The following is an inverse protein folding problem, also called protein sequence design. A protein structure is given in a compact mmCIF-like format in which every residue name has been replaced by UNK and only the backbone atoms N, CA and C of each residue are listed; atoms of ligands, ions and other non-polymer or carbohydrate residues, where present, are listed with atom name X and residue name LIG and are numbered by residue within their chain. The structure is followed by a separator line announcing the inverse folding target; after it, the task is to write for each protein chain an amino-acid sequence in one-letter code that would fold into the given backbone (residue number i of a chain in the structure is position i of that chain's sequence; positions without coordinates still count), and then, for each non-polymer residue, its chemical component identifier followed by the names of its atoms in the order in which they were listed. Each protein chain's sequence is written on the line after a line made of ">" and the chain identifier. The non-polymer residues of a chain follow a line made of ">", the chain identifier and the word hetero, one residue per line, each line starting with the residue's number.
data_IF_937246728088
#
_entry.id   IF_937246728088
#
_cell.length_a   1.000
_cell.length_b   1.000
_cell.length_c   1.000
_cell.angle_alpha   90.00
_cell.angle_beta   90.00
_cell.angle_gamma   90.00
#
_symmetry.space_group_name_H-M   'P 1'
#
loop_
_entity.id
_entity.type
_entity.pdbx_description
1 polymer ?
#
# COMPACT_ATOMS: atom_id res chain seq x y z
N UNK A 1 88.55 1.28 -19.68
CA UNK A 1 86.96 1.36 -20.09
C UNK A 1 86.05 0.21 -19.46
N UNK A 2 84.80 0.64 -18.86
CA UNK A 2 83.87 0.25 -18.67
C UNK A 2 83.22 0.87 -17.39
N UNK A 3 81.97 1.47 -17.95
CA UNK A 3 80.66 2.24 -17.05
C UNK A 3 80.09 1.40 -15.77
N UNK A 4 79.90 1.78 -15.21
CA UNK A 4 78.74 1.87 -13.59
C UNK A 4 77.52 1.64 -13.96
N UNK A 5 76.32 1.25 -14.43
CA UNK A 5 75.35 0.81 -13.94
C UNK A 5 74.81 1.69 -13.08
N UNK A 6 73.28 2.68 -13.58
CA UNK A 6 72.50 3.06 -12.67
C UNK A 6 71.14 2.30 -12.30
N UNK A 7 71.22 2.02 -11.40
CA UNK A 7 70.10 1.24 -10.52
C UNK A 7 68.81 1.90 -10.88
N UNK A 8 67.59 1.49 -11.29
CA UNK A 8 66.39 2.35 -11.31
C UNK A 8 65.92 1.92 -10.03
N UNK A 9 65.11 3.04 -9.15
CA UNK A 9 64.50 2.82 -8.47
C UNK A 9 63.02 2.84 -9.00
N UNK A 10 61.52 1.92 -8.43
CA UNK A 10 60.29 1.96 -9.20
C UNK A 10 59.83 2.38 -7.74
N UNK A 11 58.97 3.52 -8.06
CA UNK A 11 58.23 4.29 -6.95
C UNK A 11 56.96 3.22 -7.39
N UNK A 12 56.54 2.56 -6.22
CA UNK A 12 55.31 2.13 -5.83
C UNK A 12 54.47 3.15 -5.65
N UNK A 13 53.66 3.40 -6.19
CA UNK A 13 52.32 4.17 -6.59
C UNK A 13 51.59 3.58 -5.53
N UNK A 14 51.37 3.71 -3.99
CA UNK A 14 49.87 3.08 -3.75
C UNK A 14 48.49 4.06 -3.77
N UNK A 15 48.24 2.88 -4.39
CA UNK A 15 46.50 3.42 -5.14
C UNK A 15 45.56 3.63 -3.34
N UNK A 16 45.30 4.43 -3.17
CA UNK A 16 44.11 4.52 -1.72
C UNK A 16 42.90 4.40 -2.62
N UNK A 17 42.85 2.64 -2.06
CA UNK A 17 41.39 2.29 -2.52
C UNK A 17 40.27 3.15 -1.78
N UNK A 18 39.43 3.85 -3.01
CA UNK A 18 38.23 4.88 -2.42
C UNK A 18 37.55 3.45 -2.05
N UNK A 19 36.49 3.27 -0.83
CA UNK A 19 35.88 2.32 -0.75
C UNK A 19 34.44 3.24 -1.30
N UNK A 20 34.04 2.64 -2.44
CA UNK A 20 32.79 3.15 -2.81
C UNK A 20 31.14 2.95 -1.60
N UNK A 21 31.33 3.71 -0.97
CA UNK A 21 30.34 3.15 0.09
C UNK A 21 29.38 3.15 -1.33
N UNK A 22 28.73 2.07 -1.30
CA UNK A 22 27.18 1.79 -1.65
C UNK A 22 26.00 2.93 -1.54
N UNK A 23 25.82 3.78 -2.47
CA UNK A 23 25.21 4.98 -2.18
C UNK A 23 23.60 4.59 -2.21
N UNK A 24 23.00 4.09 -1.37
CA UNK A 24 21.45 3.72 -1.31
C UNK A 24 20.65 4.52 -2.53
N UNK A 25 20.31 3.62 -3.49
CA UNK A 25 19.91 4.82 -4.83
C UNK A 25 18.66 6.37 -4.75
N UNK A 26 18.92 7.33 -4.83
CA UNK A 26 17.88 8.67 -5.05
C UNK A 26 16.77 8.03 -5.53
N UNK A 27 15.26 8.12 -5.16
CA UNK A 27 14.28 7.72 -5.75
C UNK A 27 13.52 8.77 -6.73
N UNK A 28 13.11 9.26 -7.19
CA UNK A 28 12.07 10.28 -7.77
C UNK A 28 11.18 10.40 -6.99
N UNK A 29 10.87 11.72 -6.36
CA UNK A 29 9.74 11.98 -5.70
C UNK A 29 8.69 12.02 -6.72
N UNK A 30 8.13 12.29 -7.28
CA UNK A 30 6.88 12.47 -7.90
C UNK A 30 7.52 12.23 -9.42
N UNK A 31 6.06 11.76 -10.32
CA UNK A 31 6.26 11.58 -11.85
C UNK A 31 5.44 12.48 -12.42
N UNK A 32 4.66 13.16 -11.92
CA UNK A 32 3.85 14.73 -12.04
C UNK A 32 4.03 15.52 -11.54
N UNK A 33 4.91 16.82 -12.05
CA UNK A 33 5.36 17.87 -11.71
C UNK A 33 4.16 18.48 -11.63
N UNK A 34 4.09 19.57 -10.39
CA UNK A 34 2.91 20.51 -10.58
C UNK A 34 3.52 21.43 -11.98
N UNK A 35 1.97 22.31 -12.25
CA UNK A 35 1.95 22.47 -13.60
C UNK A 35 2.66 24.48 -13.23
N UNK A 36 3.61 24.73 -14.31
CA UNK A 36 3.90 25.67 -14.58
C UNK A 36 3.30 27.29 -13.83
N UNK A 37 4.09 27.91 -12.89
CA UNK A 37 3.32 28.68 -11.97
C UNK A 37 2.87 28.39 -10.63
N UNK A 38 2.71 26.90 -10.24
CA UNK A 38 2.86 26.42 -9.28
C UNK A 38 4.16 26.84 -8.08
N UNK A 39 3.60 27.69 -6.86
CA UNK A 39 4.56 27.95 -6.47
C UNK A 39 4.56 28.04 -4.97
N UNK A 40 4.00 26.96 -4.55
CA UNK A 40 3.46 26.09 -3.07
C UNK A 40 4.56 25.00 -2.88
N UNK A 41 4.54 24.43 -1.80
CA UNK A 41 5.71 23.53 -1.55
C UNK A 41 5.53 21.82 -2.55
N UNK A 42 6.59 21.31 -3.15
CA UNK A 42 6.47 19.97 -3.86
C UNK A 42 7.14 18.83 -2.55
N UNK A 43 5.96 17.96 -2.94
CA UNK A 43 6.45 16.94 -2.49
C UNK A 43 7.80 16.35 -2.38
N UNK A 44 8.48 15.63 -1.24
CA UNK A 44 9.38 15.62 -1.06
C UNK A 44 9.86 13.66 -0.13
N UNK A 45 10.02 12.55 -0.94
CA UNK A 45 9.78 11.65 -0.83
C UNK A 45 10.89 11.19 0.76
N UNK A 46 10.25 11.15 1.69
CA UNK A 46 10.94 10.66 2.51
C UNK A 46 11.89 9.39 2.76
N UNK A 47 12.91 8.83 2.09
CA UNK A 47 13.83 7.62 1.44
C UNK A 47 15.10 7.42 2.43
N UNK A 48 14.84 7.84 3.49
CA UNK A 48 16.41 7.94 4.34
C UNK A 48 16.33 6.70 5.01
N UNK A 49 16.03 5.76 4.61
CA UNK A 49 15.63 4.05 5.00
C UNK A 49 16.86 4.22 6.04
N UNK A 50 15.88 3.31 7.42
CA UNK A 50 17.15 2.52 8.85
C UNK A 50 18.33 1.70 8.01
N UNK A 51 19.10 1.94 8.02
CA UNK A 51 20.41 0.89 7.66
C UNK A 51 20.81 -0.13 8.45
N UNK A 52 20.15 0.02 10.13
CA UNK A 52 20.22 -1.01 11.05
C UNK A 52 18.57 -1.11 11.48
N UNK A 53 18.48 -2.28 11.99
CA UNK A 53 17.08 -2.84 12.16
C UNK A 53 16.88 -1.94 13.62
N UNK A 54 15.65 -1.01 13.57
CA UNK A 54 15.60 -0.36 15.15
C UNK A 54 15.34 -1.36 16.10
N UNK A 55 16.42 -0.87 17.40
CA UNK A 55 16.48 -1.61 17.93
C UNK A 55 15.16 -0.84 19.37
N UNK A 56 14.82 -1.84 20.29
CA UNK A 56 13.44 -0.93 20.90
C UNK A 56 12.24 -1.85 20.98
N UNK A 57 11.54 -1.44 22.13
CA UNK A 57 9.88 -2.16 22.27
C UNK A 57 9.07 -1.97 21.19
N UNK A 58 8.18 -2.84 20.83
CA UNK A 58 7.35 -2.15 19.80
C UNK A 58 6.58 -0.37 20.44
N UNK A 59 5.58 0.08 19.43
CA UNK A 59 4.79 0.98 19.86
C UNK A 59 4.13 0.81 21.28
N UNK A 60 4.17 2.01 21.86
CA UNK A 60 3.10 1.99 23.11
C UNK A 60 2.05 1.53 23.57
N UNK A 61 1.57 1.52 22.30
CA UNK A 61 0.03 1.31 21.66
C UNK A 61 -0.27 -0.40 21.78
N UNK A 62 0.85 -0.95 21.09
CA UNK A 62 0.63 -2.09 21.70
C UNK A 62 0.43 -3.43 23.09
N UNK A 63 0.47 -2.62 23.64
CA UNK A 63 0.00 -2.61 25.20
C UNK A 63 -1.51 -2.28 25.33
N UNK A 64 -2.71 -2.01 24.70
CA UNK A 64 -3.66 -1.84 24.29
C UNK A 64 -4.13 -2.73 23.55
N UNK A 65 -3.17 -3.73 22.71
CA UNK A 65 -4.04 -4.92 22.00
C UNK A 65 -5.10 -5.75 22.81
N UNK A 66 -6.06 -5.96 22.77
CA UNK A 66 -7.21 -7.06 23.40
C UNK A 66 -6.45 -8.13 23.94
N UNK A 67 -6.40 -8.55 25.15
CA UNK A 67 -6.25 -9.89 25.78
C UNK A 67 -6.22 -10.67 25.00
N UNK A 68 -7.59 -10.99 24.35
CA UNK A 68 -8.41 -12.25 23.14
C UNK A 68 -8.74 -11.26 22.25
N UNK A 69 -8.49 -11.56 21.07
CA UNK A 69 -9.37 -11.17 19.60
C UNK A 69 -10.48 -11.64 19.69
N UNK A 70 -11.40 -10.69 19.84
CA UNK A 70 -12.97 -11.03 19.39
C UNK A 70 -13.42 -10.28 18.71
N UNK A 71 -14.98 -10.23 18.26
CA UNK A 71 -15.84 -9.78 17.18
C UNK A 71 -16.29 -8.10 17.79
N UNK A 72 -16.21 -8.07 19.15
CA UNK A 72 -17.01 -6.90 19.62
C UNK A 72 -15.70 -5.58 19.81
N UNK A 73 -16.28 -4.93 18.86
CA UNK A 73 -15.44 -3.33 18.30
C UNK A 73 -15.22 -2.88 19.36
N UNK A 74 -15.96 -2.34 21.03
CA UNK A 74 -15.71 -1.65 21.93
C UNK A 74 -14.46 -2.34 22.31
N UNK A 75 -14.15 -3.62 22.33
CA UNK A 75 -12.50 -4.05 23.13
C UNK A 75 -11.28 -3.43 22.38
N UNK A 76 -11.68 -3.11 21.14
CA UNK A 76 -10.45 -2.87 20.03
C UNK A 76 -10.87 -1.26 20.04
N UNK A 77 -11.51 -0.56 20.67
CA UNK A 77 -11.74 0.87 20.76
C UNK A 77 -10.71 1.60 21.17
N UNK A 78 -10.25 1.20 22.09
CA UNK A 78 -8.81 1.68 22.38
C UNK A 78 -7.77 2.01 22.06
N UNK A 79 -7.53 0.31 21.26
CA UNK A 79 -6.17 0.06 20.50
C UNK A 79 -6.31 0.72 19.16
N UNK A 80 -7.60 0.63 18.61
CA UNK A 80 -7.89 1.35 17.35
C UNK A 80 -7.34 2.79 17.30
N UNK A 81 -8.06 3.84 18.70
CA UNK A 81 -7.39 5.25 18.61
C UNK A 81 -5.85 5.27 18.82
N UNK A 82 -5.90 4.48 19.27
CA UNK A 82 -4.01 4.35 19.85
C UNK A 82 -3.77 4.80 19.04
N UNK A 83 -3.77 3.63 17.59
CA UNK A 83 -2.98 3.23 16.57
C UNK A 83 -3.10 4.75 15.60
N UNK A 84 -4.52 5.57 15.48
CA UNK A 84 -4.94 6.78 14.81
C UNK A 84 -3.94 7.81 15.33
N UNK A 85 -3.99 7.93 16.93
CA UNK A 85 -3.01 8.89 17.00
C UNK A 85 -1.77 8.84 16.78
N UNK A 86 -1.09 7.29 16.91
CA UNK A 86 0.42 7.08 17.08
C UNK A 86 0.72 7.71 14.86
N UNK A 87 -0.08 7.26 14.23
CA UNK A 87 -0.18 7.67 12.62
C UNK A 87 -0.63 9.33 12.94
N UNK A 88 -1.09 9.93 13.85
CA UNK A 88 -1.58 11.42 13.33
C UNK A 88 -0.16 12.36 14.32
N UNK A 89 0.43 11.94 14.85
CA UNK A 89 1.20 12.32 15.88
C UNK A 89 2.32 13.44 15.18
N UNK A 90 2.76 14.84 15.08
CA UNK A 90 3.62 15.14 14.24
C UNK A 90 3.37 15.33 12.80
N UNK A 91 2.68 14.60 12.30
CA UNK A 91 1.87 14.15 11.01
C UNK A 91 0.75 15.16 10.66
N UNK A 92 -0.08 15.83 11.30
CA UNK A 92 -0.35 16.75 10.70
C UNK A 92 -0.11 18.03 10.99
N UNK A 93 1.13 18.56 11.87
CA UNK A 93 1.55 19.74 11.93
C UNK A 93 2.28 20.17 10.83
N UNK A 94 2.82 18.95 10.46
CA UNK A 94 4.14 19.22 8.99
C UNK A 94 3.30 19.19 7.94
N UNK A 95 1.83 18.92 8.24
CA UNK A 95 0.68 19.01 6.76
C UNK A 95 1.34 17.57 5.93
N UNK A 96 1.28 16.45 6.55
CA UNK A 96 2.24 15.11 6.28
C UNK A 96 3.38 15.11 5.43
N UNK A 97 3.94 16.49 5.06
CA UNK A 97 5.34 16.34 4.78
C UNK A 97 6.49 15.83 5.92
N UNK A 98 6.01 14.58 6.07
CA UNK A 98 6.10 13.40 7.16
C UNK A 98 7.88 13.06 7.41
N UNK A 99 8.92 13.82 5.94
CA UNK A 99 10.13 14.02 6.54
C UNK A 99 10.52 15.12 7.39
N UNK A 100 9.53 15.94 7.95
CA UNK A 100 9.68 17.28 8.78
C UNK A 100 8.79 16.84 9.96
N UNK A 101 8.72 15.69 10.23
CA UNK A 101 7.98 15.11 11.81
C UNK A 101 9.19 15.05 12.40
N UNK A 102 9.06 15.63 13.57
CA UNK A 102 10.32 16.11 14.77
C UNK A 102 9.45 14.80 16.20
N UNK A 103 8.52 14.14 15.98
CA UNK A 103 7.89 13.16 17.42
C UNK A 103 8.84 12.20 16.71
N UNK A 104 8.13 11.68 15.45
CA UNK A 104 8.77 10.49 14.68
C UNK A 104 9.19 10.29 13.07
N UNK A 105 10.44 9.70 12.82
CA UNK A 105 10.90 9.29 11.51
C UNK A 105 9.41 8.36 11.04
N UNK A 106 9.46 9.43 9.60
CA UNK A 106 8.44 8.06 8.84
C UNK A 106 8.58 8.21 7.58
N UNK A 107 7.81 7.03 6.29
CA UNK A 107 8.87 6.82 4.92
C UNK A 107 8.37 6.64 4.56
N UNK A 108 8.29 6.91 3.21
CA UNK A 108 7.66 6.14 1.81
C UNK A 108 8.07 5.41 1.31
N UNK A 109 7.31 4.36 0.32
CA UNK A 109 7.66 3.46 -0.42
C UNK A 109 8.65 3.81 -1.68
N UNK A 110 9.61 3.85 -2.08
CA UNK A 110 10.62 4.41 -3.59
C UNK A 110 9.33 3.20 -4.80
N UNK A 111 9.42 3.71 -5.71
CA UNK A 111 9.18 3.59 -7.44
C UNK A 111 7.59 3.71 -7.31
N UNK A 112 6.99 4.53 -6.39
CA UNK A 112 5.56 4.97 -6.72
C UNK A 112 5.24 6.40 -8.06
N UNK A 113 6.16 6.46 -8.14
CA UNK A 113 6.22 7.64 -9.28
C UNK A 113 6.17 7.51 -10.86
N UNK A 114 6.70 6.33 -10.66
CA UNK A 114 6.37 5.56 -12.08
C UNK A 114 4.73 5.43 -12.45
N UNK A 115 4.47 5.32 -13.91
CA UNK A 115 3.66 5.11 -14.82
C UNK A 115 2.65 6.38 -14.23
N UNK A 116 1.14 5.94 -15.61
CA UNK A 116 0.10 6.81 -15.09
C UNK A 116 -0.63 6.93 -13.89
N UNK A 117 -0.43 6.17 -12.88
CA UNK A 117 -1.05 5.88 -11.52
C UNK A 117 -0.01 7.01 -10.57
N UNK A 118 1.38 7.56 -10.93
CA UNK A 118 2.19 7.83 -10.34
C UNK A 118 2.02 9.02 -9.42
N UNK A 119 2.93 9.10 -8.10
CA UNK A 119 2.63 10.73 -7.71
C UNK A 119 2.46 11.88 -7.49
N UNK A 120 1.29 12.81 -7.64
CA UNK A 120 1.73 13.91 -7.94
C UNK A 120 2.48 14.31 -7.02
N UNK A 121 3.04 15.67 -7.60
CA UNK A 121 4.30 16.52 -7.20
C UNK A 121 3.66 17.75 -5.81
N UNK A 122 2.41 17.77 -5.71
CA UNK A 122 2.28 18.73 -4.32
C UNK A 122 2.57 17.37 -2.57
N UNK A 123 1.99 16.70 -3.04
CA UNK A 123 0.98 15.98 -1.40
C UNK A 123 1.80 14.42 -1.84
N UNK A 124 2.44 13.93 -2.97
CA UNK A 124 2.38 12.69 -3.74
C UNK A 124 1.73 11.83 -3.28
N UNK A 125 0.53 12.15 -3.65
CA UNK A 125 -0.73 11.08 -3.80
C UNK A 125 -0.50 9.95 -4.77
N UNK A 126 -0.63 9.03 -5.34
CA UNK A 126 -0.86 7.95 -5.99
C UNK A 126 -2.55 7.71 -6.41
N UNK A 127 -2.42 7.72 -7.79
CA UNK A 127 -3.78 7.62 -7.96
C UNK A 127 -4.28 5.70 -7.29
N UNK A 128 -5.77 5.78 -7.15
CA UNK A 128 -6.27 4.45 -6.35
C UNK A 128 -7.55 3.85 -7.31
N UNK A 129 -8.71 4.09 -7.08
CA UNK A 129 -10.08 3.67 -7.25
C UNK A 129 -10.76 4.49 -7.57
N UNK A 130 -11.80 4.17 -8.63
CA UNK A 130 -12.76 4.69 -8.57
C UNK A 130 -13.93 4.61 -7.63
N UNK A 131 -14.43 5.48 -7.79
CA UNK A 131 -15.55 5.99 -6.39
C UNK A 131 -17.39 5.79 -7.59
N UNK A 132 -17.69 4.16 -7.21
CA UNK A 132 -18.80 4.20 -7.69
C UNK A 132 -19.85 4.85 -7.20
N UNK A 133 -21.23 5.11 -8.52
CA UNK A 133 -22.68 5.75 -7.78
C UNK A 133 -22.83 5.15 -6.91
N UNK A 134 -23.84 5.89 -5.73
CA UNK A 134 -23.93 5.27 -4.32
C UNK A 134 -23.17 4.59 -3.64
N UNK A 135 -22.07 4.26 -4.05
CA UNK A 135 -20.53 3.70 -3.23
C UNK A 135 -20.36 4.28 -2.09
N UNK A 136 -20.58 5.58 -1.60
CA UNK A 136 -20.43 6.36 -0.42
C UNK A 136 -21.65 6.85 0.38
N UNK A 137 -22.92 7.22 -0.32
CA UNK A 137 -24.29 7.10 -0.22
C UNK A 137 -25.32 7.27 -0.94
N UNK A 138 -26.27 7.23 -0.31
CA UNK A 138 -27.51 5.96 -1.72
C UNK A 138 -27.70 8.04 -1.91
N UNK A 139 -26.99 9.19 -1.94
CA UNK A 139 -27.66 10.55 -2.17
C UNK A 139 -26.69 10.73 -3.18
N UNK A 140 -25.50 10.08 -3.31
CA UNK A 140 -24.44 10.50 -4.01
C UNK A 140 -24.62 9.52 -5.81
N UNK A 141 -25.11 10.50 -6.70
CA UNK A 141 -25.56 10.67 -8.04
C UNK A 141 -23.68 10.64 -9.32
N UNK A 142 -22.72 11.43 -8.82
CA UNK A 142 -21.77 11.52 -9.93
C UNK A 142 -20.80 10.35 -9.02
N UNK A 143 -20.03 9.61 -10.41
CA UNK A 143 -18.39 9.25 -9.73
C UNK A 143 -17.51 9.72 -9.43
N UNK A 144 -16.28 9.37 -8.64
CA UNK A 144 -15.59 10.07 -8.70
C UNK A 144 -14.42 9.42 -8.48
N UNK A 145 -12.89 9.43 -7.95
CA UNK A 145 -11.81 9.24 -8.08
C UNK A 145 -11.25 9.37 -6.77
N UNK A 146 -10.17 8.33 -6.15
CA UNK A 146 -9.26 8.52 -4.65
C UNK A 146 -7.97 8.49 -4.94
N UNK A 147 -7.56 9.14 -4.32
CA UNK A 147 -5.56 9.21 -4.47
C UNK A 147 -5.15 9.40 -2.90
N UNK A 148 -4.38 8.62 -2.83
CA UNK A 148 -3.49 8.13 -1.22
C UNK A 148 -2.29 8.55 -1.17
N UNK A 149 -1.41 8.42 0.12
CA UNK A 149 -0.01 8.59 0.60
C UNK A 149 -0.14 7.73 1.51
N UNK A 150 0.65 6.89 1.21
CA UNK A 150 1.28 5.80 2.45
C UNK A 150 2.68 5.91 3.45
N UNK A 151 2.35 5.62 4.36
CA UNK A 151 3.91 6.05 5.05
C UNK A 151 4.00 4.94 6.25
N UNK A 152 5.45 4.58 6.57
CA UNK A 152 5.84 3.56 7.09
C UNK A 152 6.92 4.02 8.45
N UNK A 153 6.36 3.24 9.56
CA UNK A 153 7.32 3.69 10.32
C UNK A 153 8.71 3.09 10.58
N UNK A 154 9.65 3.58 10.99
CA UNK A 154 11.04 3.40 10.85
C UNK A 154 11.70 2.03 11.03
N UNK A 155 10.95 0.55 11.85
CA UNK A 155 10.52 -0.48 11.76
C UNK A 155 9.84 -1.17 10.54
N UNK A 156 9.33 -0.94 9.95
CA UNK A 156 8.98 -1.45 8.72
C UNK A 156 10.08 -0.67 7.37
N UNK A 157 10.40 1.18 7.66
CA UNK A 157 11.27 1.06 6.48
C UNK A 157 12.58 0.47 6.53
N UNK A 158 13.20 0.01 7.65
CA UNK A 158 14.19 -1.01 7.59
C UNK A 158 14.12 -1.96 6.76
N UNK A 159 13.08 -2.74 6.79
CA UNK A 159 12.42 -3.60 5.36
C UNK A 159 12.51 -3.11 4.33
N UNK A 160 12.07 -2.07 3.81
CA UNK A 160 11.76 -1.96 2.82
C UNK A 160 13.36 -0.85 2.44
N UNK A 161 14.44 -0.28 3.18
CA UNK A 161 15.64 -0.21 3.08
C UNK A 161 16.66 -1.46 2.56
N UNK A 162 16.04 -2.90 3.07
CA UNK A 162 17.00 -4.07 2.76
C UNK A 162 16.75 -4.40 1.25
N UNK A 163 15.02 -4.18 0.87
CA UNK A 163 14.64 -4.87 -0.22
C UNK A 163 14.95 -3.37 -1.19
N UNK A 164 15.21 -2.67 -1.22
CA UNK A 164 16.07 -1.79 -2.20
C UNK A 164 17.91 -1.29 -1.37
N UNK A 165 17.80 -2.33 -0.86
CA UNK A 165 19.66 -1.80 -0.54
C UNK A 165 20.29 -1.47 -1.59
N UNK A 166 20.42 -2.47 -2.87
CA UNK A 166 21.05 -2.28 -4.31
C UNK A 166 20.19 -1.78 -5.03
N UNK A 167 19.94 -0.51 -5.19
CA UNK A 167 19.01 0.02 -5.65
C UNK A 167 18.71 -0.26 -7.69
N UNK A 168 19.69 -1.26 -7.86
CA UNK A 168 19.64 -1.81 -9.48
C UNK A 168 19.50 -3.17 -9.95
N UNK A 169 19.26 -4.16 -8.28
CA UNK A 169 19.07 -5.07 -8.05
C UNK A 169 18.20 -5.12 -6.71
N UNK A 170 16.69 -4.77 -6.94
CA UNK A 170 15.98 -4.87 -5.54
C UNK A 170 15.56 -6.01 -5.37
N UNK A 171 15.45 -7.09 -3.76
CA UNK A 171 15.78 -8.08 -3.27
C UNK A 171 14.56 -8.52 -2.62
N UNK A 172 13.21 -8.83 -3.14
CA UNK A 172 11.70 -9.22 -2.67
C UNK A 172 12.08 -10.18 -1.39
N UNK A 173 12.97 -10.95 -1.29
CA UNK A 173 13.31 -11.84 -0.10
C UNK A 173 13.25 -11.44 1.32
N UNK A 174 13.63 -10.04 1.53
CA UNK A 174 13.38 -9.86 2.60
C UNK A 174 11.74 -9.33 3.54
N UNK A 175 11.07 -9.48 2.01
CA UNK A 175 9.34 -9.60 3.07
C UNK A 175 8.84 -11.23 2.21
N UNK A 176 9.83 -11.82 2.41
CA UNK A 176 9.41 -13.21 2.04
C UNK A 176 10.02 -14.34 3.18
N UNK A 177 9.46 -15.33 3.61
CA UNK A 177 9.53 -16.05 4.40
C UNK A 177 11.34 -16.64 3.82
N UNK A 178 12.19 -16.98 4.79
CA UNK A 178 12.02 -17.25 6.11
C UNK A 178 11.90 -15.13 7.13
N UNK A 179 11.88 -13.98 6.18
CA UNK A 179 11.52 -13.19 6.63
C UNK A 179 10.26 -13.06 6.37
N UNK A 180 10.05 -11.33 6.99
CA UNK A 180 8.90 -10.87 6.62
C UNK A 180 8.95 -8.99 7.05
N UNK A 181 8.16 -8.22 7.20
CA UNK A 181 8.19 -7.03 7.85
C UNK A 181 7.86 -7.17 9.52
N UNK A 182 9.34 -6.74 10.31
CA UNK A 182 9.40 -7.28 11.52
C UNK A 182 8.45 -6.51 12.56
N UNK A 183 7.69 -7.21 13.65
CA UNK A 183 6.55 -7.17 14.66
C UNK A 183 7.12 -5.27 14.96
N UNK A 184 5.97 -4.79 14.86
CA UNK A 184 5.82 -3.38 15.54
C UNK A 184 5.63 -2.69 14.15
N UNK A 185 6.06 -3.09 12.93
CA UNK A 185 5.73 -2.13 11.96
C UNK A 185 4.51 -1.68 11.87
N UNK A 186 4.16 -0.50 11.38
CA UNK A 186 2.94 0.17 11.39
C UNK A 186 3.00 0.86 10.03
N UNK A 187 1.97 0.72 9.05
CA UNK A 187 1.87 1.57 7.99
C UNK A 187 0.36 2.34 8.13
N UNK A 188 0.39 3.65 8.01
CA UNK A 188 -0.27 4.23 7.89
C UNK A 188 -0.64 5.22 6.35
N UNK A 189 -1.99 4.85 5.58
CA UNK A 189 -2.28 5.49 4.44
C UNK A 189 -3.73 6.74 4.36
N UNK A 190 -3.14 7.70 4.22
CA UNK A 190 -4.05 8.74 3.80
C UNK A 190 -5.05 9.05 2.76
N UNK A 191 -6.31 8.77 2.40
CA UNK A 191 -6.86 8.66 1.26
C UNK A 191 -7.67 9.66 1.01
N UNK A 192 -7.78 10.12 0.16
CA UNK A 192 -8.68 11.42 -0.43
C UNK A 192 -9.70 11.39 -1.68
N UNK A 193 -10.50 12.05 -1.75
CA UNK A 193 -11.47 12.16 -2.73
C UNK A 193 -12.19 13.32 -3.56
N UNK A 194 -12.17 13.01 -5.32
CA UNK A 194 -11.91 14.02 -5.83
C UNK A 194 -13.71 13.61 -6.31
N UNK A 195 -14.89 14.31 -5.47
CA UNK A 195 -16.30 13.67 -5.59
C UNK A 195 -17.38 14.82 -5.22
N UNK A 196 -18.54 15.25 -5.95
CA UNK A 196 -19.07 16.21 -5.30
C UNK A 196 -19.66 16.14 -4.19
N UNK A 197 -19.00 16.60 -3.29
CA UNK A 197 -19.55 16.70 -1.86
C UNK A 197 -20.73 16.67 -1.50
N UNK A 198 -21.20 17.70 -2.38
CA UNK A 198 -23.11 18.49 -2.00
C UNK A 198 -23.99 16.62 -1.77
N UNK A 199 -23.02 15.47 -2.59
CA UNK A 199 -23.68 14.54 -2.17
C UNK A 199 -23.68 13.34 -1.77
N UNK A 200 -22.93 13.64 -0.93
CA UNK A 200 -22.10 12.34 0.20
C UNK A 200 -21.99 13.23 1.92
N UNK A 201 -22.89 12.93 2.47
CA UNK A 201 -23.63 13.93 3.59
C UNK A 201 -22.41 13.65 4.79
N UNK A 202 -21.60 12.95 4.74
CA UNK A 202 -20.15 12.78 6.01
C UNK A 202 -19.47 13.56 5.16
N UNK A 203 -19.23 14.25 4.37
CA UNK A 203 -17.97 14.91 4.09
C UNK A 203 -18.34 16.36 4.02
N UNK A 204 -19.17 17.08 4.90
CA UNK A 204 -18.96 18.20 5.48
C UNK A 204 -17.68 18.53 6.31
N UNK A 205 -17.47 19.67 5.78
CA UNK A 205 -16.27 20.30 7.10
C UNK A 205 -14.86 19.83 6.63
N UNK A 206 -14.55 19.47 5.24
CA UNK A 206 -13.56 18.52 5.09
C UNK A 206 -12.18 18.76 5.29
N UNK A 207 -11.23 17.67 5.79
CA UNK A 207 -9.84 18.26 5.64
C UNK A 207 -9.40 18.96 4.09
N UNK A 208 -9.08 19.81 3.16
CA UNK A 208 -8.61 20.00 1.92
C UNK A 208 -7.00 19.85 1.56
N UNK A 209 -7.31 19.28 0.41
CA UNK A 209 -5.59 19.48 0.31
C UNK A 209 -5.74 19.79 -1.40
N UNK A 210 -5.14 20.70 -2.06
CA UNK A 210 -5.01 21.04 -3.64
C UNK A 210 -3.91 20.02 -4.13
N UNK A 211 -4.24 18.74 -4.87
CA UNK A 211 -3.46 18.12 -5.59
C UNK A 211 -3.24 17.77 -6.81
N UNK A 212 -2.12 18.23 -7.59
CA UNK A 212 -2.37 17.43 -9.18
C UNK A 212 -2.36 16.21 -9.88
N UNK A 213 -3.98 16.22 -9.58
CA UNK A 213 -4.68 15.24 -10.16
C UNK A 213 -5.34 14.99 -11.68
N UNK A 214 -5.76 13.71 -11.93
CA UNK A 214 -6.38 13.77 -13.20
C UNK A 214 -7.98 14.15 -13.18
N UNK A 215 -8.30 14.56 -14.41
CA UNK A 215 -9.64 16.06 -14.91
C UNK A 215 -10.97 14.78 -14.23
N UNK A 216 -10.61 13.67 -14.82
CA UNK A 216 -11.73 12.77 -14.52
C UNK A 216 -10.55 10.51 -13.96
N UNK A 217 -11.43 9.89 -13.54
CA UNK A 217 -10.80 8.91 -13.29
C UNK A 217 -10.19 8.31 -14.41
N UNK A 218 -11.07 8.24 -15.34
CA UNK A 218 -10.14 8.00 -16.77
C UNK A 218 -9.27 8.86 -18.00
N UNK A 219 -9.20 9.94 -17.66
CA UNK A 219 -8.50 11.12 -18.05
C UNK A 219 -6.67 10.79 -17.79
N UNK A 220 -6.14 11.16 -18.58
CA UNK A 220 -4.68 11.29 -18.58
C UNK A 220 -4.08 12.90 -18.39
N UNK A 221 -4.68 13.66 -18.83
CA UNK A 221 -4.69 15.39 -18.25
C UNK A 221 -5.12 15.61 -17.07
N UNK A 222 -4.01 16.45 -16.32
CA UNK A 222 -4.28 16.31 -14.78
C UNK A 222 -3.99 17.55 -14.48
N UNK A 223 -4.72 18.52 -13.89
CA UNK A 223 -5.18 20.04 -13.26
C UNK A 223 -5.25 19.74 -11.87
N UNK A 224 -5.25 21.10 -11.38
CA UNK A 224 -4.82 21.45 -9.68
C UNK A 224 -6.40 21.60 -9.24
N UNK A 225 -6.78 20.01 -8.32
CA UNK A 225 -8.19 20.03 -7.73
C UNK A 225 -8.12 20.34 -6.11
N UNK A 226 -9.16 20.71 -5.95
CA UNK A 226 -8.96 20.01 -4.27
C UNK A 226 -9.69 18.58 -3.88
N UNK A 227 -9.07 17.90 -3.13
CA UNK A 227 -9.46 16.73 -2.52
C UNK A 227 -10.17 16.92 -1.47
N UNK A 228 -10.44 15.98 -1.10
CA UNK A 228 -11.22 16.05 0.32
C UNK A 228 -10.54 14.64 1.35
N UNK A 229 -10.35 14.37 2.31
CA UNK A 229 -9.80 13.16 3.45
C UNK A 229 -11.20 12.61 3.42
N UNK A 230 -10.83 11.21 3.15
CA UNK A 230 -12.05 10.63 3.09
C UNK A 230 -12.08 9.13 3.90
N UNK A 231 -10.84 8.84 3.93
CA UNK A 231 -10.24 7.44 4.75
C UNK A 231 -8.78 7.46 5.45
N UNK A 232 -8.47 7.00 6.10
CA UNK A 232 -7.57 7.01 6.61
C UNK A 232 -7.52 4.83 6.95
N UNK A 233 -6.26 4.64 6.18
CA UNK A 233 -6.28 3.40 6.42
C UNK A 233 -5.02 3.03 7.52
N UNK A 234 -5.11 1.86 8.15
CA UNK A 234 -3.61 1.10 9.06
C UNK A 234 -3.59 -0.26 8.77
N UNK A 235 -2.05 -0.96 8.70
CA UNK A 235 -1.61 -1.90 8.80
C UNK A 235 -0.49 -1.96 10.23
N UNK A 236 -0.98 -3.19 10.66
CA UNK A 236 0.60 -3.40 12.27
C UNK A 236 0.17 -4.98 12.16
N UNK A 237 2.42 -4.66 12.12
CA UNK A 237 2.29 -6.60 12.01
C UNK A 237 2.41 -6.75 13.79
N UNK A 238 1.38 -7.72 13.95
CA UNK A 238 1.57 -7.80 15.56
C UNK A 238 1.78 -9.71 15.50
N UNK A 239 2.46 -9.90 15.68
CA UNK A 239 2.92 -11.15 15.77
C UNK A 239 1.96 -12.12 16.63
N UNK A 240 1.31 -11.80 17.26
CA UNK A 240 0.10 -12.30 18.51
C UNK A 240 -1.21 -13.10 17.37
N UNK A 241 -1.20 -12.29 15.69
CA UNK A 241 -2.21 -12.93 15.49
C UNK A 241 -1.61 -13.72 14.28
N UNK A 242 -1.72 -14.97 14.94
CA UNK A 242 -1.14 -16.05 14.78
C UNK A 242 -1.15 -16.07 13.18
N UNK A 243 -2.31 -16.83 12.80
CA UNK A 243 -2.95 -16.68 11.43
C UNK A 243 -2.84 -16.09 10.34
N UNK A 244 -1.91 -14.93 10.33
CA UNK A 244 -1.68 -13.80 9.11
C UNK A 244 -0.70 -12.84 9.77
N UNK A 245 -0.34 -12.75 11.15
CA UNK A 245 0.58 -11.97 11.45
C UNK A 245 0.48 -10.40 11.43
N UNK A 246 -0.62 -10.31 10.96
CA UNK A 246 -1.33 -8.51 10.44
C UNK A 246 -2.68 -8.23 11.24
N UNK A 247 -2.46 -7.36 11.66
CA UNK A 247 -3.89 -6.73 11.90
C UNK A 247 -4.40 -5.04 10.79
N UNK A 248 -5.42 -4.96 10.33
CA UNK A 248 -5.68 -4.20 9.81
C UNK A 248 -6.97 -3.52 10.00
N UNK A 249 -6.81 -2.04 9.83
CA UNK A 249 -7.94 -1.37 10.41
C UNK A 249 -8.00 -0.16 9.15
N UNK A 250 -9.55 0.45 9.40
CA UNK A 250 -10.04 1.54 8.66
C UNK A 250 -10.51 2.49 9.27
N UNK A 251 -10.76 3.52 8.89
CA UNK A 251 -11.16 4.87 9.63
C UNK A 251 -12.23 5.79 8.45
N UNK A 252 -13.08 6.01 8.35
CA UNK A 252 -13.90 7.12 7.70
C UNK A 252 -14.10 8.30 8.54
N UNK A 253 -14.10 9.28 7.26
CA UNK A 253 -14.28 10.55 7.55
C UNK A 253 -16.08 10.82 7.72
N UNK A 254 -15.99 11.96 9.23
CA UNK A 254 -17.28 11.56 9.33
C UNK A 254 -17.36 13.42 10.29
N UNK A 255 -17.30 14.24 9.15
CA UNK A 255 -17.23 16.08 9.52
C UNK A 255 -18.04 16.49 9.95
N UNK A 256 -19.05 15.73 10.46
CA UNK A 256 -20.66 16.30 11.44
C UNK A 256 -19.97 15.97 13.10
N UNK A 257 -19.06 15.43 13.16
CA UNK A 257 -18.14 14.92 14.20
C UNK A 257 -17.77 15.93 15.45
N UNK A 258 -17.37 16.88 14.86
CA UNK A 258 -16.73 17.98 15.35
C UNK A 258 -17.25 18.99 14.82
N UNK A 259 -17.64 19.43 13.70
CA UNK A 259 -18.42 20.62 13.08
C UNK A 259 -17.32 21.65 12.76
N UNK A 260 -16.12 21.02 12.50
CA UNK A 260 -15.34 22.03 11.57
C UNK A 260 -13.97 20.94 10.88
N UNK A 261 -13.26 21.42 10.33
CA UNK A 261 -12.09 20.59 9.34
C UNK A 261 -11.29 19.89 10.08
N UNK A 262 -10.70 18.51 10.24
CA UNK A 262 -9.89 18.11 11.31
C UNK A 262 -9.60 16.65 11.29
N UNK A 263 -8.54 16.02 11.74
CA UNK A 263 -8.17 14.69 10.87
C UNK A 263 -8.80 14.17 12.69
N UNK A 264 -9.48 14.78 13.33
CA UNK A 264 -10.38 14.19 14.87
C UNK A 264 -11.86 13.51 14.29
N UNK A 265 -12.59 14.04 12.72
CA UNK A 265 -13.53 13.25 12.30
C UNK A 265 -13.06 12.28 11.55
N UNK A 266 -11.79 11.67 11.69
CA UNK A 266 -11.80 10.14 11.32
C UNK A 266 -11.89 9.14 12.26
N UNK A 267 -13.23 8.67 12.15
CA UNK A 267 -14.26 7.48 12.87
C UNK A 267 -13.74 6.00 12.70
N UNK A 268 -13.35 5.40 13.48
CA UNK A 268 -13.16 4.20 13.07
C UNK A 268 -14.30 3.34 12.16
N UNK A 269 -14.04 2.39 11.24
CA UNK A 269 -15.03 1.56 10.04
C UNK A 269 -15.05 0.15 11.06
N UNK A 270 -13.34 -0.17 11.41
CA UNK A 270 -13.53 -1.41 12.20
C UNK A 270 -11.72 -2.51 11.80
N UNK A 271 -11.78 -2.99 12.63
CA UNK A 271 -10.50 -3.75 12.58
C UNK A 271 -10.33 -5.45 12.28
N UNK A 272 -9.82 -5.88 11.37
CA UNK A 272 -9.74 -7.75 11.31
C UNK A 272 -8.29 -8.18 11.61
N UNK A 273 -8.05 -9.20 11.60
CA UNK A 273 -6.80 -9.97 11.82
C UNK A 273 -7.04 -11.23 11.22
N UNK A 274 -7.90 -11.48 10.34
CA UNK A 274 -7.89 -12.47 9.50
C UNK A 274 -9.27 -12.74 8.35
N UNK A 275 -9.47 -13.32 7.60
CA UNK A 275 -10.54 -13.57 6.68
C UNK A 275 -11.96 -14.59 6.89
N UNK A 276 -11.58 -15.16 8.09
CA UNK A 276 -12.82 -15.88 8.23
C UNK A 276 -13.27 -16.98 7.38
N UNK A 277 -12.81 -18.31 6.96
CA UNK A 277 -12.62 -18.50 5.38
C UNK A 277 -13.52 -19.89 5.22
N UNK A 278 -14.11 -19.94 6.66
CA UNK A 278 -15.60 -21.39 6.61
C UNK A 278 -16.75 -20.17 6.42
N UNK A 279 -16.89 -18.82 6.86
CA UNK A 279 -17.67 -17.75 6.41
C UNK A 279 -17.79 -17.77 4.45
N UNK A 280 -18.57 -18.28 3.81
CA UNK A 280 -18.99 -18.69 2.62
C UNK A 280 -20.03 -17.89 1.92
N UNK A 281 -21.42 -17.35 2.96
CA UNK A 281 -22.30 -16.61 3.00
C UNK A 281 -22.31 -15.56 2.28
N UNK A 282 -23.42 -14.54 1.92
CA UNK A 282 -23.22 -13.33 1.36
C UNK A 282 -24.55 -12.63 1.45
N UNK A 283 -25.24 -12.84 2.81
CA UNK A 283 -26.29 -12.33 3.05
C UNK A 283 -26.49 -10.59 3.81
N UNK A 284 -25.17 -10.39 4.13
CA UNK A 284 -23.98 -8.94 4.85
C UNK A 284 -23.39 -8.49 3.72
N UNK A 285 -23.66 -8.79 2.39
CA UNK A 285 -22.87 -8.14 1.56
C UNK A 285 -23.77 -6.70 1.03
N UNK A 286 -23.21 -5.09 1.25
CA UNK A 286 -24.50 -4.00 1.15
C UNK A 286 -23.31 -3.19 0.09
N UNK A 287 -23.49 -3.22 -0.92
CA UNK A 287 -22.16 -1.85 -1.59
C UNK A 287 -22.71 -1.08 -2.15
N UNK A 288 -24.37 -0.70 -1.78
CA UNK A 288 -24.92 0.76 -1.55
C UNK A 288 -25.62 0.46 -0.29
N UNK A 289 -24.79 1.21 0.93
CA UNK A 289 -25.37 1.67 2.01
C UNK A 289 -26.33 2.41 2.36
N UNK A 290 -27.27 2.20 2.71
CA UNK A 290 -28.47 3.20 3.55
C UNK A 290 -28.35 2.60 4.88
N UNK A 291 -27.59 1.72 5.11
CA UNK A 291 -27.38 1.38 7.09
C UNK A 291 -26.03 0.11 7.00
N UNK A 292 -24.78 0.49 7.63
CA UNK A 292 -23.98 -1.08 7.94
C UNK A 292 -24.18 -2.41 7.80
N UNK A 293 -24.29 -2.65 7.58
CA UNK A 293 -24.62 -4.35 7.59
C UNK A 293 -23.19 -5.76 8.21
N UNK A 294 -23.23 -5.80 9.51
CA UNK A 294 -22.17 -6.41 10.33
C UNK A 294 -23.36 -7.61 10.39
N UNK A 295 -21.98 -9.02 9.84
CA UNK A 295 -21.91 -10.11 10.46
C UNK A 295 -21.53 -10.59 11.59
N UNK A 296 -22.83 -10.85 12.46
CA UNK A 296 -22.34 -11.40 13.77
C UNK A 296 -21.20 -12.85 13.80
N UNK A 297 -21.37 -14.06 12.33
CA UNK A 297 -21.08 -15.10 12.15
C UNK A 297 -19.28 -14.69 12.37
N UNK A 298 -18.78 -13.65 11.91
CA UNK A 298 -17.21 -13.39 11.05
C UNK A 298 -16.91 -13.50 13.31
N UNK A 299 -15.61 -13.91 12.69
CA UNK A 299 -15.25 -14.10 14.12
C UNK A 299 -12.85 -13.20 14.39
N UNK A 300 -13.12 -13.28 12.90
CA UNK A 300 -11.40 -12.26 12.62
C UNK A 300 -11.62 -10.83 12.27
N UNK A 301 -12.75 -10.50 12.50
CA UNK A 301 -13.16 -9.03 12.28
C UNK A 301 -14.24 -8.22 13.24
N UNK A 302 -13.97 -7.25 13.77
CA UNK A 302 -14.64 -6.29 14.36
C UNK A 302 -15.21 -5.07 13.81
N UNK A 303 -16.54 -4.40 13.74
CA UNK A 303 -16.72 -3.48 13.20
C UNK A 303 -17.82 -2.38 14.42
N UNK A 304 -17.09 -1.20 14.09
CA UNK A 304 -17.99 -0.33 15.09
C UNK A 304 -19.04 -0.19 14.58
N UNK A 305 -20.03 -0.72 15.67
CA UNK A 305 -21.74 -0.73 15.37
C UNK A 305 -22.31 0.88 16.03
N UNK A 306 -21.62 1.95 16.37
CA UNK A 306 -22.18 2.83 16.58
C UNK A 306 -22.71 3.70 15.17
N UNK A 307 -23.92 4.21 15.38
CA UNK A 307 -24.23 4.60 14.31
C UNK A 307 -24.16 6.22 14.17
N UNK A 308 -24.47 6.61 15.52
CA UNK A 308 -24.11 7.82 15.63
C UNK A 308 -22.73 8.66 15.30
N UNK A 309 -21.69 7.98 15.84
CA UNK A 309 -20.30 8.13 15.16
C UNK A 309 -20.19 7.90 13.48
N UNK A 310 -20.59 6.50 13.40
CA UNK A 310 -20.07 5.61 11.43
C UNK A 310 -20.99 5.94 10.87
N UNK A 311 -20.96 7.33 9.83
CA UNK A 311 -22.10 7.12 8.87
C UNK A 311 -22.41 6.01 8.05
N UNK A 312 -23.67 5.33 7.85
CA UNK A 312 -24.20 4.19 7.08
C UNK A 312 -22.49 4.04 5.76
N UNK A 313 -22.22 2.96 5.89
CA UNK A 313 -21.23 2.44 4.92
C UNK A 313 -20.76 1.03 4.52
N UNK A 314 -20.77 0.71 3.65
CA UNK A 314 -20.48 -0.70 3.35
C UNK A 314 -19.21 -1.41 3.57
N UNK A 315 -19.52 -2.59 3.88
CA UNK A 315 -18.09 -3.21 4.43
C UNK A 315 -17.51 -4.03 2.84
N UNK A 316 -16.63 -4.60 3.59
CA UNK A 316 -16.07 -5.83 2.13
C UNK A 316 -17.34 -7.35 2.41
N UNK A 317 -16.81 -7.69 1.08
CA UNK A 317 -17.68 -9.22 1.03
C UNK A 317 -17.79 -9.84 2.14
N UNK A 318 -19.80 -10.29 2.22
CA UNK A 318 -20.16 -10.47 3.57
C UNK A 318 -20.04 -10.00 4.58
N UNK A 319 -19.85 -8.40 4.50
CA UNK A 319 -19.79 -7.77 6.32
C UNK A 319 -17.96 -8.18 6.85
N UNK A 320 -17.12 -8.58 6.09
CA UNK A 320 -15.77 -8.30 6.17
C UNK A 320 -15.30 -6.75 6.33
N UNK A 321 -14.14 -6.52 6.92
CA UNK A 321 -13.49 -4.80 7.23
C UNK A 321 -12.86 -5.06 6.00
N UNK A 322 -13.43 -3.44 5.81
CA UNK A 322 -13.61 -2.82 3.92
C UNK A 322 -13.06 -0.96 4.28
N UNK A 323 -12.72 -0.27 3.81
CA UNK A 323 -12.73 0.83 3.42
C UNK A 323 -14.06 1.51 3.02
N UNK A 324 -14.98 2.41 2.82
CA UNK A 324 -15.65 3.34 2.11
C UNK A 324 -15.59 3.54 0.85
N UNK A 325 -13.93 3.35 0.20
CA UNK A 325 -13.91 3.56 -1.17
C UNK A 325 -12.97 2.49 -1.75
N UNK A 326 -13.34 1.25 -0.99
CA UNK A 326 -12.38 0.37 -1.49
C UNK A 326 -13.59 -1.01 -2.23
N UNK A 327 -13.25 -2.06 -3.15
CA UNK A 327 -14.55 -2.89 -3.36
C UNK A 327 -14.89 -3.46 -2.55
N UNK A 328 -16.53 -3.45 -2.82
CA UNK A 328 -17.52 -4.21 -1.69
C UNK A 328 -16.93 -5.49 -1.61
N UNK A 329 -16.78 -6.15 -3.09
CA UNK A 329 -15.93 -7.73 -3.07
C UNK A 329 -14.85 -8.09 -2.37
N UNK A 330 -14.70 -7.30 -2.05
CA UNK A 330 -13.32 -7.80 -1.20
C UNK A 330 -13.42 -7.54 0.34
N UNK A 331 -12.27 -7.53 1.27
CA UNK A 331 -11.76 -7.34 2.43
C UNK A 331 -10.17 -6.45 2.30
N UNK A 332 -10.24 -5.75 3.32
CA UNK A 332 -8.60 -5.43 3.56
C UNK A 332 -7.84 -6.38 3.51
N UNK A 333 -7.80 -7.58 4.11
CA UNK A 333 -6.81 -8.39 3.95
C UNK A 333 -7.15 -9.41 2.86
N UNK A 334 -8.01 -9.66 2.48
CA UNK A 334 -8.52 -10.39 0.62
C UNK A 334 -7.61 -10.17 -0.24
N UNK A 335 -7.57 -8.83 -0.20
CA UNK A 335 -6.74 -7.70 -1.13
C UNK A 335 -5.57 -7.84 -0.88
N UNK A 336 -4.92 -7.36 -0.05
CA UNK A 336 -3.60 -7.13 0.46
C UNK A 336 -2.62 -8.41 0.58
N UNK A 337 -3.25 -9.78 0.61
CA UNK A 337 -2.70 -11.00 1.02
C UNK A 337 -2.04 -11.38 -0.55
N UNK A 338 -2.35 -10.99 -1.67
CA UNK A 338 -2.28 -11.13 -3.04
C UNK A 338 -0.85 -10.38 -3.55
N UNK A 339 -0.53 -9.31 -2.31
CA UNK A 339 0.75 -8.51 -2.54
C UNK A 339 1.95 -9.56 -2.64
N UNK A 340 2.73 -9.67 -4.11
CA UNK A 340 3.44 -10.70 -4.21
C UNK A 340 4.63 -9.97 -5.44
N UNK A 341 6.14 -10.75 -5.44
CA UNK A 341 6.89 -10.46 -6.53
C UNK A 341 7.33 -11.82 -7.12
N UNK A 342 7.48 -11.96 -8.55
CA UNK A 342 6.41 -10.89 -9.54
C UNK A 342 5.15 -11.31 -8.89
N UNK A 343 4.35 -10.12 -9.77
CA UNK A 343 3.13 -9.89 -8.92
C UNK A 343 2.03 -10.83 -10.14
N UNK A 344 1.30 -11.71 -9.56
CA UNK A 344 1.04 -12.93 -10.67
C UNK A 344 -0.57 -13.18 -10.06
N UNK A 345 -1.11 -12.85 -8.66
CA UNK A 345 -2.19 -12.99 -7.98
C UNK A 345 -3.13 -11.67 -8.34
N UNK A 346 -4.50 -11.54 -8.79
CA UNK A 346 -5.66 -10.36 -9.03
C UNK A 346 -6.12 -10.54 -7.47
N UNK A 347 -5.94 -8.94 -7.27
CA UNK A 347 -6.32 -8.45 -6.16
C UNK A 347 -8.08 -8.76 -5.59
N UNK A 348 -8.89 -9.83 -6.31
CA UNK A 348 -10.34 -9.85 -5.98
C UNK A 348 -10.82 -10.37 -7.19
N UNK A 349 -11.55 -11.76 -6.83
CA UNK A 349 -11.89 -12.35 -7.96
C UNK A 349 -13.25 -11.48 -9.05
N UNK A 350 -13.39 -10.53 -8.87
CA UNK A 350 -13.97 -9.59 -9.83
C UNK A 350 -13.19 -8.87 -11.28
N UNK A 351 -11.87 -8.75 -10.21
CA UNK A 351 -11.18 -8.35 -11.54
C UNK A 351 -10.69 -9.12 -12.97
N UNK A 352 -11.22 -10.25 -12.66
CA UNK A 352 -11.43 -11.44 -13.78
C UNK A 352 -12.21 -10.88 -15.35
N UNK A 353 -11.57 -11.78 -16.12
CA UNK A 353 -12.81 -11.40 -16.99
C UNK A 353 -14.14 -12.40 -16.89
N UNK A 354 -15.57 -11.98 -17.00
CA UNK A 354 -16.59 -12.00 -16.75
C UNK A 354 -16.96 -13.69 -16.42
N UNK A 355 -16.55 -14.22 -17.43
CA UNK A 355 -16.53 -15.53 -18.15
C UNK A 355 -15.54 -16.14 -16.87
N UNK A 356 -14.85 -16.12 -16.04
CA UNK A 356 -13.40 -16.77 -14.94
C UNK A 356 -14.09 -16.32 -14.17
N UNK A 357 -15.08 -15.39 -13.43
CA UNK A 357 -15.41 -15.09 -12.06
C UNK A 357 -15.95 -16.19 -11.23
N UNK A 358 -15.33 -16.76 -10.43
CA UNK A 358 -15.94 -17.86 -9.38
C UNK A 358 -17.28 -17.72 -9.05
N UNK A 359 -18.21 -18.67 -8.63
CA UNK A 359 -19.50 -18.34 -8.12
C UNK A 359 -18.84 -18.20 -6.91
N UNK A 360 -19.57 -16.83 -6.11
CA UNK A 360 -19.80 -16.05 -4.91
C UNK A 360 -19.86 -17.38 -3.51
N UNK A 361 -19.03 -17.30 -2.97
CA UNK A 361 -18.51 -18.45 -1.73
C UNK A 361 -18.24 -20.02 -2.18
N UNK A 362 -18.18 -20.18 -3.53
CA UNK A 362 -17.41 -21.15 -3.95
C UNK A 362 -15.74 -21.43 -3.19
N UNK A 363 -15.74 -22.73 -3.17
CA UNK A 363 -14.35 -23.30 -3.01
C UNK A 363 -12.85 -22.30 -3.75
N UNK A 364 -13.40 -21.75 -4.87
CA UNK A 364 -12.52 -21.11 -5.67
C UNK A 364 -12.56 -19.70 -5.19
N UNK A 365 -13.60 -19.01 -4.81
CA UNK A 365 -13.76 -17.81 -4.37
C UNK A 365 -13.09 -17.59 -2.82
N UNK A 366 -13.45 -18.77 -2.06
CA UNK A 366 -12.65 -18.87 -1.22
C UNK A 366 -11.49 -18.76 -1.01
N UNK A 367 -10.48 -18.89 -2.07
CA UNK A 367 -8.78 -18.70 -2.08
C UNK A 367 -8.76 -17.15 -1.74
N UNK A 368 -9.74 -16.31 -1.97
CA UNK A 368 -9.19 -14.87 -1.72
C UNK A 368 -9.74 -14.23 0.15
N UNK A 369 -10.56 -15.31 0.24
CA UNK A 369 -10.52 -15.14 1.73
C UNK A 369 -10.04 -16.39 2.53
N UNK A 370 -8.58 -16.80 2.35
CA UNK A 370 -8.08 -17.43 3.26
C UNK A 370 -7.13 -16.65 4.57
N UNK A 371 -6.45 -17.14 5.37
CA UNK A 371 -5.24 -16.84 5.95
C UNK A 371 -4.42 -17.22 5.55
N UNK A 372 -3.32 -16.36 5.24
CA UNK A 372 -1.80 -16.69 4.67
C UNK A 372 -1.00 -15.68 5.87
N UNK A 373 -0.24 -16.44 6.26
CA UNK A 373 0.71 -16.14 7.76
C UNK A 373 1.92 -15.01 6.46
N UNK A 374 2.50 -14.11 7.52
CA UNK A 374 3.28 -13.32 6.98
C UNK A 374 4.48 -13.59 6.23
N UNK A 375 4.91 -13.13 5.16
CA UNK A 375 5.34 -13.26 4.67
C UNK A 375 5.34 -14.76 3.37
N UNK A 376 4.20 -15.34 3.69
CA UNK A 376 4.27 -16.40 2.68
C UNK A 376 3.10 -15.62 1.05
N UNK A 377 3.46 -16.26 -0.12
CA UNK A 377 2.88 -15.75 -1.32
C UNK A 377 1.25 -16.06 -1.05
N UNK A 378 0.45 -15.56 -1.79
CA UNK A 378 -0.88 -15.83 -2.39
C UNK A 378 -0.67 -16.90 -3.33
N UNK A 379 0.57 -16.42 -4.68
CA UNK A 379 1.02 -17.70 -5.39
C UNK A 379 1.87 -18.65 -5.08
N UNK A 380 2.01 -19.82 -5.27
CA UNK A 380 2.69 -20.90 -5.51
C UNK A 380 4.17 -20.52 -6.31
N UNK A 381 5.91 -20.07 -5.77
CA UNK A 381 6.50 -20.04 -6.44
C UNK A 381 6.57 -18.28 -6.81
N UNK A 382 6.11 -17.47 -6.23
CA UNK A 382 6.30 -15.99 -5.96
C UNK A 382 7.16 -15.86 -4.92
N UNK A 383 7.32 -14.22 -4.31
CA UNK A 383 7.67 -14.30 -3.08
C UNK A 383 7.19 -13.10 -2.31
N UNK A 384 6.55 -13.08 -1.15
CA UNK A 384 5.33 -12.29 -0.86
C UNK A 384 5.95 -10.75 -0.70
N UNK A 385 5.51 -9.89 -0.63
CA UNK A 385 5.54 -8.72 -0.45
C UNK A 385 5.08 -8.15 1.19
N UNK A 386 4.39 -9.26 2.05
CA UNK A 386 4.43 -9.33 2.86
C UNK A 386 2.89 -8.46 3.38
N UNK A 387 1.88 -8.66 2.67
CA UNK A 387 0.48 -8.16 2.49
C UNK A 387 0.71 -5.96 1.94
N UNK A 388 2.00 -5.80 1.51
CA UNK A 388 2.16 -4.44 1.04
C UNK A 388 2.36 -4.46 -0.24
N UNK A 389 0.65 -4.29 -0.98
CA UNK A 389 0.42 -3.82 -2.56
C UNK A 389 1.56 -2.76 -2.87
N UNK A 390 2.10 -1.55 -2.13
CA UNK A 390 2.92 -0.66 -2.16
C UNK A 390 3.95 -0.97 -2.63
N UNK A 391 4.49 -2.17 -2.10
CA UNK A 391 6.21 -2.92 -2.16
C UNK A 391 5.93 -3.94 -3.83
N UNK A 392 4.76 -4.46 -3.63
CA UNK A 392 4.54 -5.07 -5.08
C UNK A 392 4.60 -4.09 -5.99
N UNK A 393 3.91 -3.43 -6.01
CA UNK A 393 3.72 -2.31 -6.96
C UNK A 393 5.48 -1.09 -7.43
N UNK A 394 5.87 -1.28 -6.52
CA UNK A 394 7.38 -0.41 -6.76
C UNK A 394 8.15 -1.12 -7.39
N UNK A 395 7.90 -2.91 -6.98
CA UNK A 395 8.91 -3.46 -7.70
C UNK A 395 8.59 -4.29 -9.38
N UNK A 396 7.35 -3.66 -9.55
CA UNK A 396 6.79 -3.94 -10.74
C UNK A 396 7.27 -3.19 -11.46
N UNK A 397 6.76 -1.62 -11.01
CA UNK A 397 7.23 -0.24 -11.65
C UNK A 397 8.67 -0.27 -11.93
N UNK A 398 9.55 -0.71 -10.76
CA UNK A 398 11.09 -1.14 -11.55
C UNK A 398 11.34 -1.92 -12.76
N UNK A 399 10.68 -2.96 -12.37
CA UNK A 399 11.28 -3.81 -13.39
C UNK A 399 10.34 -3.70 -14.59
N UNK A 400 9.35 -3.40 -14.85
CA UNK A 400 8.57 -2.22 -16.46
C UNK A 400 9.74 -1.29 -16.43
N UNK A 401 9.97 0.00 -15.75
CA UNK A 401 10.95 1.17 -16.31
C UNK A 401 12.61 0.44 -16.80
N UNK A 402 13.07 -0.84 -15.83
CA UNK A 402 14.28 -0.99 -16.66
C UNK A 402 14.40 -1.70 -17.54
N UNK A 403 12.84 -2.82 -18.10
CA UNK A 403 12.62 -3.60 -19.17
C UNK A 403 12.74 -2.11 -20.54
N UNK A 404 11.38 -1.13 -20.30
CA UNK A 404 11.12 -0.09 -21.29
C UNK A 404 12.54 0.59 -21.69
N UNK A 405 13.34 1.52 -20.43
CA UNK A 405 13.95 2.11 -20.04
C UNK A 405 15.81 1.96 -20.01
N UNK A 406 15.68 1.09 -19.36
CA UNK A 406 16.89 0.69 -18.73
C UNK A 406 17.55 -0.28 -19.81
N UNK A 407 16.64 -0.93 -20.62
CA UNK A 407 17.01 -2.36 -21.64
C UNK A 407 17.95 -1.89 -22.44
N UNK A 408 17.90 -0.47 -23.49
CA UNK A 408 18.24 0.71 -24.60
C UNK A 408 19.87 0.52 -24.27
N UNK A 409 20.76 0.56 -22.87
CA UNK A 409 21.77 0.73 -22.60
C UNK A 409 22.87 0.23 -21.90
N UNK A 410 22.79 -1.38 -21.43
CA UNK A 410 23.15 -1.55 -20.65
C UNK A 410 23.78 -3.29 -20.84
N UNK A 411 24.29 -3.43 -22.30
CA UNK A 411 24.75 -4.15 -22.65
C UNK A 411 24.28 -5.55 -23.20
N UNK A 412 23.54 -5.06 -24.22
CA UNK A 412 22.99 -5.70 -25.98
C UNK A 412 22.16 -7.07 -25.82
N UNK A 413 21.77 -7.30 -23.80
CA UNK A 413 20.64 -8.41 -23.77
C UNK A 413 19.77 -7.62 -22.62
N UNK A 414 18.50 -8.60 -23.13
CA UNK A 414 17.77 -7.53 -22.49
C UNK A 414 17.32 -8.30 -21.07
N UNK A 415 16.60 -7.23 -20.21
CA UNK A 415 16.48 -7.66 -19.20
C UNK A 415 15.36 -8.93 -18.71
N UNK A 416 14.70 -9.04 -19.87
CA UNK A 416 13.84 -9.58 -19.72
C UNK A 416 14.35 -11.16 -20.01
N UNK A 417 15.25 -11.48 -20.70
CA UNK A 417 16.01 -12.24 -20.55
C UNK A 417 16.91 -12.92 -19.97
N UNK A 418 17.58 -12.08 -18.48
CA UNK A 418 17.58 -12.78 -17.77
C UNK A 418 16.38 -13.12 -16.26
N UNK A 419 15.26 -12.18 -16.70
CA UNK A 419 14.47 -12.46 -15.57
C UNK A 419 13.89 -14.36 -15.89
N UNK A 420 14.62 -14.32 -17.60
CA UNK A 420 13.87 -15.57 -17.71
C UNK A 420 14.98 -16.70 -18.81
N UNK A 421 16.43 -16.85 -17.92
CA UNK A 421 17.23 -17.51 -17.67
C UNK A 421 18.23 -17.39 -16.66
N UNK A 422 19.27 -18.49 -15.91
CA UNK A 422 18.59 -20.13 -16.42
C UNK A 422 19.40 -20.69 -14.38
N UNK A 423 19.50 -19.68 -13.58
CA UNK A 423 19.93 -19.90 -12.39
C UNK A 423 18.59 -20.72 -11.54
N UNK A 424 17.78 -20.34 -11.66
CA UNK A 424 16.11 -21.04 -12.05
C UNK A 424 16.05 -21.99 -12.41
N UNK A 425 17.15 -23.29 -12.90
CA UNK A 425 16.90 -24.07 -13.30
C UNK A 425 16.13 -24.57 -11.96
N UNK A 426 14.95 -24.79 -12.00
CA UNK A 426 13.88 -25.63 -11.41
C UNK A 426 13.69 -26.71 -12.58
N UNK A 427 14.69 -28.01 -12.14
CA UNK A 427 14.37 -29.25 -13.09
C UNK A 427 13.14 -28.80 -13.87
N UNK A 428 13.24 -28.81 -15.17
CA UNK A 428 12.50 -29.46 -16.51
C UNK A 428 11.90 -30.49 -16.15
N UNK A 429 10.76 -30.84 -15.77
CA UNK A 429 9.47 -31.52 -16.75
C UNK A 429 8.43 -31.27 -15.81
N UNK A 430 7.34 -30.54 -17.16
CA UNK A 430 5.86 -30.38 -16.64
C UNK A 430 5.82 -29.10 -18.16
N UNK A 431 5.04 -29.42 -19.11
CA UNK A 431 4.16 -28.57 -19.58
C UNK A 431 2.91 -27.65 -19.35
N UNK A 432 3.60 -27.08 -18.45
CA UNK A 432 2.41 -25.92 -17.74
C UNK A 432 2.97 -24.37 -18.96
N UNK A 433 1.57 -23.64 -18.92
CA UNK A 433 1.59 -22.35 -19.73
C UNK A 433 2.42 -21.36 -18.92
N UNK A 434 3.05 -20.06 -19.31
CA UNK A 434 3.82 -19.66 -18.85
C UNK A 434 2.48 -18.14 -18.75
N UNK A 435 2.22 -18.31 -16.99
CA UNK A 435 0.93 -17.37 -16.76
C UNK A 435 1.68 -15.82 -16.99
N UNK A 436 0.79 -14.58 -17.37
CA UNK A 436 1.47 -13.13 -17.85
C UNK A 436 1.74 -12.31 -16.21
N UNK A 437 2.77 -12.09 -15.85
CA UNK A 437 2.82 -10.82 -15.02
C UNK A 437 1.62 -9.74 -15.01
N UNK A 438 0.77 -9.98 -14.29
CA UNK A 438 0.23 -8.55 -13.66
C UNK A 438 0.79 -7.63 -12.75
N UNK A 439 0.11 -6.58 -13.06
CA UNK A 439 0.08 -5.09 -12.56
C UNK A 439 -0.17 -5.34 -11.38
N UNK A 440 -0.09 -4.79 -10.27
CA UNK A 440 -1.12 -4.56 -8.93
C UNK A 440 -1.74 -3.08 -9.21
N UNK A 441 -2.78 -3.78 -9.63
CA UNK A 441 -4.03 -3.14 -10.00
C UNK A 441 -5.18 -2.75 -9.62
N UNK A 442 -5.88 -1.48 -8.80
CA UNK A 442 -6.60 -1.19 -8.18
C UNK A 442 -7.66 -1.06 -8.41
N UNK A 443 -8.49 -1.54 -9.61
CA UNK A 443 -9.42 -1.05 -10.26
C UNK A 443 -8.92 -1.55 -11.31
N UNK A 444 -9.89 -2.33 -12.48
CA UNK A 444 -9.60 -3.02 -13.93
C UNK A 444 -9.64 -1.81 -14.63
N UNK A 445 -10.74 -0.93 -14.23
CA UNK A 445 -10.79 0.27 -15.93
C UNK A 445 -9.54 1.02 -15.72
N UNK A 446 -8.32 0.87 -15.12
CA UNK A 446 -7.46 1.36 -15.24
C UNK A 446 -6.70 0.77 -16.05
N UNK A 447 -6.28 -0.35 -16.65
CA UNK A 447 -5.50 -0.79 -17.89
C UNK A 447 -5.72 -0.29 -19.06
N UNK A 448 -6.93 0.48 -19.10
CA UNK A 448 -7.17 1.39 -20.26
C UNK A 448 -5.85 2.16 -20.36
N UNK A 449 -5.50 2.91 -18.90
CA UNK A 449 -4.68 4.07 -18.64
C UNK A 449 -2.84 3.10 -19.19
N UNK A 450 -3.07 2.18 -19.68
CA UNK A 450 -1.81 1.33 -19.23
C UNK A 450 -1.28 0.65 -20.68
N UNK A 451 -2.23 0.65 -21.67
CA UNK A 451 -2.03 0.69 -23.14
C UNK A 451 -1.74 1.93 -23.53
#
# INVERSE_FOLDING_TARGET
>A
MNQPHVKRSVLAVSAALFCIAAQAGTYPDYGYAPPNGYTGPKFVLSQNYPTQAPTGSPPAFFKKLPAKPDNNFETWRTYMNEVKNYCLEGNIEVNWDVQKNKVRQWYHMPWQHYGPLGREGIHGLTKEAQIQVKQLAATQTATGQTYAVGIYNDIGAYTIGQVWKDPQNPDPSYTSQPHSFPNGTVVCKALFADIDRATVPFLVNPVLWQAYITETFTSSKRILKDVALIQMDIAVRDTRMSDTGWIFGTFQYNGAKTGKAGWDNLVPVGIMWGNDPQQTGNDFTNKQPTVTKINPALKQTAINANTKDLPPTHLGWNGRLNGPVDNPVSSCQSCHMTAESPQLAIMNPTFQSPDKVPPVGSPEWMKWFQNIQAGHPFTPGTQSTDFSLQMSNGLANFYEWKCAMGGIYANGGDACTKAASPKLKMLKSGSAPQLPVQRVIRDPSLEQLLE
#
